data_IF_185521442919
#
_entry.id   IF_185521442919
#
_cell.length_a   1.000
_cell.length_b   1.000
_cell.length_c   1.000
_cell.angle_alpha   90.00
_cell.angle_beta   90.00
_cell.angle_gamma   90.00
#
_symmetry.space_group_name_H-M   'P 1'
#
loop_
_entity.id
_entity.type
_entity.pdbx_description
1 polymer ?
#
# COMPACT_ATOMS: atom_id res chain seq x y z
N UNK A 1 -11.55 12.99 -7.52
CA UNK A 1 -11.01 12.48 -6.57
C UNK A 1 -9.88 12.46 -6.02
N UNK A 2 -10.28 12.94 -4.53
CA UNK A 2 -8.89 13.31 -3.86
C UNK A 2 -8.90 12.63 -2.69
N UNK A 3 -7.54 11.98 -2.33
CA UNK A 3 -7.36 10.73 -1.07
C UNK A 3 -6.05 11.65 -0.83
N UNK A 4 -5.32 12.07 0.14
CA UNK A 4 -4.40 12.55 1.22
C UNK A 4 -4.03 11.54 2.46
N UNK A 5 -3.03 11.30 2.53
CA UNK A 5 -1.56 10.51 3.52
C UNK A 5 -0.84 11.25 4.01
N UNK A 6 -0.03 11.48 5.78
CA UNK A 6 1.00 12.24 5.76
C UNK A 6 1.77 11.25 6.99
N UNK A 7 3.17 11.54 6.82
CA UNK A 7 4.41 11.16 7.97
C UNK A 7 5.29 11.88 7.70
N UNK A 8 5.72 12.33 9.14
CA UNK A 8 6.87 13.28 9.37
C UNK A 8 7.54 12.32 10.39
N UNK A 9 8.73 12.40 10.71
CA UNK A 9 9.24 11.94 12.04
C UNK A 9 10.48 13.25 12.97
N UNK A 10 9.99 13.82 13.69
CA UNK A 10 10.59 13.88 14.86
C UNK A 10 11.48 15.67 15.02
N UNK A 11 11.18 15.84 15.82
CA UNK A 11 12.14 17.48 16.23
C UNK A 11 11.45 18.59 15.72
N UNK A 12 10.79 19.48 16.73
CA UNK A 12 10.08 20.81 16.46
C UNK A 12 11.08 21.44 16.12
N UNK A 13 10.10 21.87 14.50
CA UNK A 13 10.14 23.22 13.76
C UNK A 13 8.62 23.20 13.12
N UNK A 14 8.30 25.01 13.32
CA UNK A 14 7.07 24.47 12.51
C UNK A 14 7.55 25.44 10.88
N UNK A 15 6.91 24.80 10.04
CA UNK A 15 6.37 24.90 8.56
C UNK A 15 5.24 25.05 8.25
N UNK A 16 5.15 26.36 7.64
CA UNK A 16 4.20 26.62 7.29
C UNK A 16 4.26 26.41 5.58
N UNK A 17 2.76 25.63 5.47
CA UNK A 17 2.84 25.65 3.72
C UNK A 17 1.51 26.37 3.47
N UNK A 18 1.30 27.67 2.83
CA UNK A 18 0.31 27.83 1.79
C UNK A 18 0.32 27.59 0.41
N UNK A 19 -0.60 26.26 0.15
CA UNK A 19 -1.07 26.72 -1.42
C UNK A 19 -2.38 26.40 -1.74
N UNK A 20 -2.94 26.55 -2.76
CA UNK A 20 -3.91 26.39 -3.62
C UNK A 20 -3.80 25.39 -4.48
N UNK A 21 -4.62 24.89 -4.94
CA UNK A 21 -4.82 24.21 -6.50
C UNK A 21 -5.52 23.07 -6.51
N UNK A 22 -6.69 23.37 -7.32
CA UNK A 22 -7.31 22.30 -7.67
C UNK A 22 -7.20 21.73 -9.71
N UNK A 23 -7.98 20.72 -9.95
CA UNK A 23 -7.93 20.61 -11.31
C UNK A 23 -8.04 21.98 -12.49
N UNK A 24 -6.62 22.22 -12.81
CA UNK A 24 -7.32 23.55 -13.63
C UNK A 24 -6.25 22.98 -14.97
N UNK A 25 -6.76 23.03 -16.47
CA UNK A 25 -5.82 22.77 -17.60
C UNK A 25 -5.34 21.53 -17.65
N UNK A 26 -5.68 20.27 -17.24
CA UNK A 26 -5.21 19.14 -18.08
C UNK A 26 -3.77 18.43 -17.79
N UNK A 27 -3.21 19.25 -16.40
CA UNK A 27 -1.75 18.95 -16.21
C UNK A 27 -2.00 18.06 -14.56
N UNK A 28 -1.17 16.56 -15.17
CA UNK A 28 -1.26 15.86 -13.92
C UNK A 28 -0.52 16.76 -12.77
N UNK A 29 -0.20 17.30 -11.73
CA UNK A 29 0.55 17.75 -10.80
C UNK A 29 1.03 16.34 -10.03
N UNK A 30 2.46 16.32 -9.51
CA UNK A 30 3.04 15.42 -8.79
C UNK A 30 2.52 15.54 -7.52
N UNK A 31 2.22 14.15 -7.27
CA UNK A 31 1.79 13.40 -6.05
C UNK A 31 2.75 13.21 -4.82
N UNK A 32 2.66 13.87 -4.02
CA UNK A 32 3.93 13.50 -2.81
C UNK A 32 2.59 13.04 -1.48
N UNK A 33 3.29 12.12 -0.94
CA UNK A 33 2.68 11.43 0.55
C UNK A 33 3.95 10.86 1.29
N UNK A 34 3.39 11.33 2.58
CA UNK A 34 4.01 10.43 3.35
C UNK A 34 3.02 9.71 4.47
N UNK A 35 3.47 8.78 5.14
CA UNK A 35 2.33 7.98 6.19
C UNK A 35 2.70 7.95 8.03
N UNK A 36 2.30 9.32 8.98
CA UNK A 36 3.26 8.82 10.17
C UNK A 36 2.82 7.70 11.03
N UNK A 37 4.31 7.44 11.21
CA UNK A 37 4.13 6.00 12.51
C UNK A 37 4.43 7.03 13.49
N UNK A 38 3.20 7.32 14.51
CA UNK A 38 3.55 7.49 16.29
C UNK A 38 4.37 6.37 16.87
N UNK A 39 5.66 6.54 17.11
CA UNK A 39 6.87 5.87 17.87
C UNK A 39 6.01 6.43 19.39
N UNK A 40 5.46 5.53 19.76
CA UNK A 40 5.22 5.05 21.23
C UNK A 40 6.29 4.12 21.87
N UNK A 41 7.77 5.06 22.22
CA UNK A 41 8.66 4.57 23.00
C UNK A 41 8.18 4.15 24.13
N UNK A 42 8.28 2.71 24.58
CA UNK A 42 8.85 2.51 25.79
C UNK A 42 9.74 3.62 26.91
N UNK A 43 9.18 4.61 27.40
CA UNK A 43 9.87 5.09 28.36
C UNK A 43 9.21 6.08 29.21
N UNK A 44 9.39 5.69 30.92
CA UNK A 44 8.39 6.35 31.64
C UNK A 44 8.93 7.68 32.09
N UNK A 45 8.32 8.30 31.41
CA UNK A 45 7.99 10.08 31.44
C UNK A 45 6.17 10.61 31.22
N UNK A 46 6.14 9.98 32.15
CA UNK A 46 4.03 11.02 32.12
C UNK A 46 4.39 12.31 32.58
N UNK A 47 4.73 13.43 31.59
CA UNK A 47 4.20 14.63 31.54
C UNK A 47 4.09 15.34 30.22
N UNK A 48 3.31 16.08 30.10
CA UNK A 48 2.68 17.48 28.91
C UNK A 48 1.72 16.85 27.86
N UNK A 49 0.71 16.74 27.98
CA UNK A 49 -0.50 17.23 27.10
C UNK A 49 -1.91 18.24 27.88
N UNK A 50 -1.93 19.44 27.86
CA UNK A 50 -2.75 20.22 27.99
C UNK A 50 -3.92 20.20 27.11
N UNK A 51 -5.02 20.32 27.79
CA UNK A 51 -6.50 19.99 26.57
C UNK A 51 -6.75 21.02 26.18
N UNK A 52 -6.77 21.35 24.86
CA UNK A 52 -7.48 22.55 23.93
C UNK A 52 -8.65 21.84 23.41
N UNK A 53 -9.74 22.14 23.33
CA UNK A 53 -10.93 22.24 22.28
C UNK A 53 -10.96 22.25 21.18
N UNK A 54 -11.29 21.23 20.53
CA UNK A 54 -11.30 21.61 19.04
C UNK A 54 -12.80 20.96 18.77
N UNK A 55 -13.63 21.72 17.73
CA UNK A 55 -15.06 21.28 17.35
C UNK A 55 -14.66 20.28 16.17
N UNK A 56 -15.46 19.54 15.40
CA UNK A 56 -15.27 18.26 14.18
C UNK A 56 -15.82 18.54 12.79
N UNK A 57 -15.45 18.26 11.29
CA UNK A 57 -15.79 18.22 10.15
C UNK A 57 -15.58 17.16 9.74
N UNK A 58 -16.80 16.19 8.77
CA UNK A 58 -16.16 15.18 8.25
C UNK A 58 -15.76 14.66 6.48
N UNK A 59 -14.55 15.41 6.13
CA UNK A 59 -13.72 14.60 5.04
C UNK A 59 -12.45 14.61 4.96
N UNK A 60 -12.76 12.91 4.08
CA UNK A 60 -11.15 12.68 4.33
C UNK A 60 -10.82 12.09 2.90
N UNK A 61 -9.55 12.50 2.90
CA UNK A 61 -8.74 11.92 2.04
C UNK A 61 -7.79 11.49 2.10
N UNK A 62 -7.21 10.15 1.60
CA UNK A 62 -5.89 9.51 1.33
C UNK A 62 -4.72 9.39 -0.09
N UNK A 63 -3.52 9.86 -0.25
CA UNK A 63 -2.99 10.04 -1.47
C UNK A 63 -1.83 9.06 -2.03
N UNK A 64 -1.26 8.25 -2.67
CA UNK A 64 0.18 7.50 -3.17
C UNK A 64 0.65 8.33 -3.92
N UNK A 65 1.74 9.10 -3.22
CA UNK A 65 3.04 9.19 -4.21
C UNK A 65 4.39 8.51 -3.94
N UNK A 66 4.99 7.83 -5.51
CA UNK A 66 5.73 7.13 -5.66
C UNK A 66 7.24 8.05 -5.84
N UNK A 67 8.20 8.22 -4.56
CA UNK A 67 9.42 8.49 -4.73
C UNK A 67 10.19 7.80 -5.24
N UNK A 68 11.42 8.61 -5.43
CA UNK A 68 12.44 7.39 -6.04
C UNK A 68 13.36 6.99 -4.88
N UNK A 69 12.55 5.52 -4.49
CA UNK A 69 13.07 4.90 -3.24
C UNK A 69 14.42 3.96 -3.17
N UNK A 70 14.99 4.29 -4.84
CA UNK A 70 16.60 3.70 -5.25
C UNK A 70 17.21 4.67 -4.33
N UNK A 71 17.02 5.93 -4.71
CA UNK A 71 18.37 6.89 -4.34
C UNK A 71 18.46 6.32 -2.64
N UNK A 72 17.30 6.82 -2.00
CA UNK A 72 17.58 6.31 -0.24
C UNK A 72 17.92 4.88 0.22
N UNK A 73 17.94 3.92 -1.02
CA UNK A 73 18.60 2.73 -0.24
C UNK A 73 20.59 2.78 -0.55
N UNK A 74 20.37 3.75 -1.62
CA UNK A 74 21.72 3.79 -1.74
C UNK A 74 22.91 4.66 -0.94
N UNK A 75 22.16 5.35 -0.16
CA UNK A 75 22.83 5.79 1.57
C UNK A 75 22.72 4.95 2.46
N UNK A 76 22.26 3.63 2.79
CA UNK A 76 21.98 3.09 3.75
C UNK A 76 23.07 1.83 3.79
N UNK A 77 23.68 1.37 4.97
CA UNK A 77 24.51 0.16 5.15
C UNK A 77 23.48 -1.51 5.61
N UNK A 78 24.56 -1.79 5.32
CA UNK A 78 23.88 -3.53 4.92
C UNK A 78 22.99 -3.46 6.35
N UNK A 79 23.51 -2.75 7.44
CA UNK A 79 22.91 -3.43 9.37
C UNK A 79 21.41 -2.47 9.12
N UNK A 80 21.48 -1.35 8.66
CA UNK A 80 20.12 -0.79 8.51
C UNK A 80 19.23 -1.29 8.08
N UNK A 81 20.16 -2.03 6.54
CA UNK A 81 19.18 -2.94 5.85
C UNK A 81 18.43 -4.22 6.12
N UNK A 82 18.88 -4.83 7.17
CA UNK A 82 18.74 -5.79 8.21
C UNK A 82 17.79 -5.63 9.47
N UNK A 83 17.70 -4.29 9.90
CA UNK A 83 16.74 -4.04 10.98
C UNK A 83 14.93 -3.80 10.25
N UNK A 84 14.59 -4.41 11.44
CA UNK A 84 13.03 -4.31 11.16
C UNK A 84 12.75 -2.93 11.56
N UNK A 85 11.97 -2.38 10.83
CA UNK A 85 11.47 -1.09 10.96
C UNK A 85 9.95 -0.99 10.58
N UNK A 86 8.79 -0.69 11.27
CA UNK A 86 7.63 -0.78 10.72
C UNK A 86 6.48 -0.91 11.73
N UNK A 87 4.93 -1.19 11.35
CA UNK A 87 4.02 -1.91 12.17
C UNK A 87 4.12 -3.26 11.11
N UNK A 88 4.46 -4.37 12.38
CA UNK A 88 4.26 -5.75 11.88
C UNK A 88 3.15 -6.08 10.68
N UNK A 89 1.88 -5.69 10.90
CA UNK A 89 1.02 -5.87 9.88
C UNK A 89 1.21 -5.62 8.80
N UNK A 90 1.94 -4.86 8.55
CA UNK A 90 2.46 -4.18 6.63
C UNK A 90 3.64 -4.57 6.79
N UNK A 91 4.82 -5.09 7.68
CA UNK A 91 5.77 -5.49 6.87
C UNK A 91 5.67 -6.41 5.77
N UNK A 92 6.71 -6.71 5.18
CA UNK A 92 6.65 -7.56 3.72
C UNK A 92 6.69 -9.04 4.39
N UNK A 93 6.34 -9.74 3.48
CA UNK A 93 6.18 -11.18 4.74
C UNK A 93 7.69 -12.00 4.19
N UNK A 94 8.35 -11.36 3.36
CA UNK A 94 9.98 -12.14 3.60
C UNK A 94 10.56 -11.68 4.50
N UNK A 95 10.80 -10.23 4.65
CA UNK A 95 11.24 -9.73 5.70
C UNK A 95 10.65 -10.12 7.33
N UNK A 96 9.61 -10.38 7.15
CA UNK A 96 8.81 -11.21 8.31
C UNK A 96 9.07 -12.51 8.66
N UNK A 97 9.16 -13.17 7.97
CA UNK A 97 9.23 -14.93 7.70
C UNK A 97 10.88 -15.14 7.62
N UNK A 98 11.68 -14.21 7.14
CA UNK A 98 13.48 -14.84 6.64
C UNK A 98 13.08 -15.83 5.33
N UNK A 99 14.32 -16.49 5.12
CA UNK A 99 14.70 -17.23 4.29
C UNK A 99 13.31 -18.25 4.20
N UNK A 100 12.52 -18.39 5.30
CA UNK A 100 11.48 -19.41 4.99
C UNK A 100 9.72 -19.40 4.44
N UNK A 101 9.88 -17.97 3.99
CA UNK A 101 8.67 -16.77 3.52
C UNK A 101 8.57 -17.52 2.65
N UNK A 102 9.65 -17.67 1.40
CA UNK A 102 9.43 -17.52 0.03
C UNK A 102 9.13 -18.95 -0.59
N UNK A 103 9.22 -20.08 0.73
CA UNK A 103 9.00 -21.57 -0.04
C UNK A 103 7.58 -22.10 -0.23
N UNK A 104 7.18 -21.09 0.56
CA UNK A 104 5.57 -21.12 0.66
C UNK A 104 4.89 -20.85 -0.19
N UNK A 105 5.36 -19.58 -0.67
CA UNK A 105 4.36 -19.00 -2.08
C UNK A 105 4.58 -20.01 -3.61
N UNK A 106 3.71 -20.21 -3.86
CA UNK A 106 3.70 -20.91 -5.51
C UNK A 106 3.74 -19.77 -6.00
N UNK A 107 4.32 -19.01 -7.54
CA UNK A 107 4.46 -18.65 -8.31
C UNK A 107 3.22 -19.27 -9.34
N UNK A 108 2.77 -17.89 -9.70
CA UNK A 108 1.58 -18.02 -10.34
C UNK A 108 2.17 -17.79 -12.16
N UNK A 109 1.80 -17.93 -12.98
CA UNK A 109 2.54 -17.33 -14.21
C UNK A 109 2.11 -15.78 -14.30
N UNK A 110 3.17 -15.36 -14.33
CA UNK A 110 3.31 -13.71 -14.60
C UNK A 110 2.84 -13.02 -16.59
N UNK A 111 1.53 -12.75 -16.41
CA UNK A 111 1.42 -12.16 -17.52
C UNK A 111 1.11 -10.88 -17.91
N UNK A 112 2.06 -10.41 -18.38
CA UNK A 112 2.57 -8.94 -18.40
C UNK A 112 1.52 -7.77 -18.90
N UNK A 113 0.79 -8.13 -20.13
CA UNK A 113 -0.11 -8.04 -20.47
C UNK A 113 -1.10 -7.54 -18.99
N UNK A 114 -1.27 -7.99 -17.81
CA UNK A 114 -2.03 -7.38 -16.87
C UNK A 114 -1.42 -6.19 -16.46
N UNK A 115 -0.38 -5.58 -16.73
CA UNK A 115 0.18 -4.19 -15.96
C UNK A 115 0.70 -3.36 -16.83
N UNK A 116 0.38 -3.78 -18.41
CA UNK A 116 0.42 -2.56 -19.65
C UNK A 116 -1.10 -1.62 -19.14
N UNK A 117 -0.53 -0.23 -19.09
CA UNK A 117 -1.43 1.03 -19.69
C UNK A 117 -2.17 1.10 -21.09
N UNK A 118 -3.56 1.38 -20.86
CA UNK A 118 -4.32 1.01 -22.11
C UNK A 118 -5.05 3.05 -22.84
N UNK A 119 -5.36 3.06 -23.28
CA UNK A 119 -6.10 4.39 -23.67
C UNK A 119 -5.59 5.76 -22.79
N UNK A 120 -7.05 6.45 -22.40
CA UNK A 120 -6.55 7.19 -20.96
C UNK A 120 -5.07 7.11 -20.10
N UNK A 121 -5.33 6.09 -19.70
CA UNK A 121 -4.39 5.57 -18.54
C UNK A 121 -3.24 5.85 -19.52
N UNK A 122 -2.45 5.11 -20.57
CA UNK A 122 -1.55 5.30 -21.11
C UNK A 122 -0.80 6.54 -21.25
N UNK A 123 -1.86 7.20 -21.88
CA UNK A 123 -1.73 9.12 -22.43
C UNK A 123 -1.53 9.42 -21.47
N UNK A 124 -2.32 9.39 -19.93
CA UNK A 124 -1.84 10.06 -18.57
C UNK A 124 -0.32 9.95 -18.13
N UNK A 125 -0.11 8.84 -18.30
CA UNK A 125 1.28 8.40 -17.70
C UNK A 125 2.34 8.61 -18.98
N UNK A 126 2.04 8.33 -19.90
CA UNK A 126 2.99 9.16 -21.25
C UNK A 126 3.27 10.81 -20.92
N UNK A 127 2.17 11.32 -20.70
CA UNK A 127 2.45 13.00 -20.36
C UNK A 127 2.69 13.70 -19.17
N UNK A 128 3.21 12.59 -18.17
CA UNK A 128 3.31 12.90 -16.85
C UNK A 128 5.22 12.56 -17.01
N UNK A 129 5.65 10.81 -17.32
CA UNK A 129 6.75 10.53 -16.88
C UNK A 129 7.39 10.16 -18.02
N UNK A 130 6.84 10.20 -19.52
CA UNK A 130 8.27 10.19 -20.87
C UNK A 130 7.84 8.46 -21.09
N UNK A 131 7.99 8.33 -22.16
CA UNK A 131 8.40 6.84 -22.62
C UNK A 131 9.19 6.09 -22.47
N UNK A 132 10.12 6.57 -22.40
CA UNK A 132 11.82 5.33 -21.71
C UNK A 132 11.21 4.64 -20.66
N UNK A 133 10.86 5.52 -19.50
CA UNK A 133 10.74 4.63 -18.27
C UNK A 133 9.49 3.66 -18.36
N UNK A 134 8.19 3.47 -19.27
CA UNK A 134 7.07 2.85 -19.20
C UNK A 134 7.50 1.44 -20.10
N UNK A 135 8.40 2.04 -21.64
CA UNK A 135 8.84 0.50 -22.53
C UNK A 135 9.71 0.12 -21.70
N UNK A 136 10.71 0.35 -20.88
CA UNK A 136 11.75 -0.33 -20.52
C UNK A 136 11.04 -1.34 -19.06
N UNK A 137 10.25 -0.39 -18.55
CA UNK A 137 9.59 -1.18 -17.73
C UNK A 137 8.42 -2.62 -17.96
N UNK A 138 7.48 -2.48 -19.54
CA UNK A 138 7.26 -3.57 -19.73
C UNK A 138 7.68 -4.64 -20.92
N UNK A 139 9.35 -4.17 -20.63
CA UNK A 139 10.36 -4.72 -21.99
C UNK A 139 10.53 -6.07 -20.98
N UNK A 140 10.80 -5.51 -19.45
CA UNK A 140 11.34 -6.46 -18.37
C UNK A 140 9.88 -7.26 -18.56
N UNK A 141 8.71 -6.62 -17.71
CA UNK A 141 7.54 -7.82 -17.39
C UNK A 141 7.76 -8.42 -18.55
N UNK A 142 7.82 -8.27 -19.95
CA UNK A 142 7.53 -8.86 -20.91
C UNK A 142 8.68 -10.52 -21.03
N UNK A 143 9.67 -10.55 -20.30
CA UNK A 143 11.19 -11.24 -20.98
C UNK A 143 10.85 -11.72 -19.25
N UNK A 144 10.70 -11.68 -18.34
CA UNK A 144 10.17 -12.33 -16.87
C UNK A 144 9.26 -13.21 -17.76
N UNK A 145 7.93 -13.14 -18.04
CA UNK A 145 7.00 -13.74 -18.74
C UNK A 145 7.29 -14.90 -19.51
N UNK A 146 8.55 -14.51 -20.36
CA UNK A 146 8.97 -15.09 -21.69
C UNK A 146 10.01 -16.15 -21.24
N UNK A 147 10.89 -16.19 -19.73
CA UNK A 147 11.83 -16.54 -19.09
C UNK A 147 13.04 -16.01 -19.83
N UNK A 148 13.23 -15.06 -20.60
CA UNK A 148 14.42 -14.93 -20.94
C UNK A 148 15.09 -14.18 -20.03
N UNK A 149 14.78 -14.05 -19.05
CA UNK A 149 15.34 -13.57 -17.90
C UNK A 149 16.46 -14.81 -16.60
N UNK A 150 17.35 -14.92 -17.05
CA UNK A 150 17.68 -16.33 -15.94
C UNK A 150 17.07 -16.20 -14.33
N UNK A 151 16.65 -16.46 -13.92
CA UNK A 151 15.74 -17.49 -12.36
C UNK A 151 17.38 -18.02 -11.68
N UNK A 152 17.74 -16.62 -10.64
CA UNK A 152 19.02 -17.18 -9.60
C UNK A 152 18.26 -17.34 -8.04
N UNK A 153 18.55 -18.75 -7.59
CA UNK A 153 17.75 -19.05 -6.49
C UNK A 153 18.82 -18.22 -5.37
N UNK A 154 19.20 -16.86 -5.11
CA UNK A 154 19.84 -16.44 -3.87
C UNK A 154 19.23 -16.77 -2.66
N UNK A 155 18.50 -17.93 -1.98
CA UNK A 155 18.38 -18.61 -0.84
C UNK A 155 19.38 -20.05 -1.01
N UNK A 156 19.78 -20.33 -2.21
CA UNK A 156 20.73 -21.64 -1.67
C UNK A 156 21.56 -21.40 -0.88
N UNK A 157 22.16 -20.24 -0.25
CA UNK A 157 23.23 -19.76 0.44
C UNK A 157 22.70 -19.33 2.03
N UNK A 158 21.92 -20.19 3.32
CA UNK A 158 21.52 -19.85 4.28
C UNK A 158 21.96 -18.95 5.19
N UNK A 159 23.04 -18.01 4.82
CA UNK A 159 24.13 -17.23 5.30
C UNK A 159 23.82 -16.21 5.00
N UNK A 160 22.46 -16.19 3.57
CA UNK A 160 22.42 -15.13 2.96
C UNK A 160 21.48 -13.81 3.85
N UNK A 161 21.83 -13.10 4.65
CA UNK A 161 20.77 -12.22 5.24
C UNK A 161 20.20 -11.76 4.50
N UNK A 162 18.79 -11.72 4.57
CA UNK A 162 17.79 -10.99 3.68
C UNK A 162 17.80 -9.34 3.75
N UNK A 163 18.00 -8.66 2.74
CA UNK A 163 18.61 -6.95 3.08
C UNK A 163 17.12 -6.40 2.64
N UNK A 164 16.63 -5.36 3.42
CA UNK A 164 15.29 -4.49 3.10
C UNK A 164 15.97 -3.98 1.43
N UNK A 165 14.73 -4.29 0.62
CA UNK A 165 14.55 -3.37 -0.58
C UNK A 165 13.41 -2.56 -1.20
N UNK A 166 13.60 -1.71 -2.12
CA UNK A 166 12.58 -1.00 -2.13
C UNK A 166 11.17 -1.62 -2.81
N UNK A 167 11.51 -3.00 -2.95
CA UNK A 167 9.73 -3.67 -3.13
C UNK A 167 9.20 -3.95 -2.30
N UNK A 168 10.26 -4.57 -0.95
CA UNK A 168 9.45 -4.84 0.13
C UNK A 168 7.91 -3.00 1.12
N UNK A 169 8.95 -2.02 0.45
CA UNK A 169 8.02 -1.18 0.79
C UNK A 169 7.13 -0.86 0.09
N UNK A 170 6.93 -1.60 -1.20
CA UNK A 170 5.61 -1.69 -2.14
C UNK A 170 4.35 -2.89 -1.96
N UNK A 171 5.75 -3.83 -1.01
CA UNK A 171 4.34 -4.92 -0.54
C UNK A 171 4.11 -4.52 0.66
N UNK A 172 4.64 -3.26 1.63
CA UNK A 172 3.99 -2.77 2.86
C UNK A 172 2.52 -1.71 2.59
N UNK A 173 3.13 -1.24 1.20
CA UNK A 173 1.94 -0.33 0.81
C UNK A 173 0.81 -1.07 0.66
N UNK A 174 1.19 -2.42 -0.21
CA UNK A 174 -0.15 -3.57 -0.15
C UNK A 174 -1.14 -3.91 0.75
N UNK A 175 0.02 -4.41 1.76
CA UNK A 175 -1.02 -4.65 2.78
C UNK A 175 -1.95 -3.37 3.29
N UNK A 176 -1.20 -2.45 3.33
CA UNK A 176 -2.04 -0.85 3.97
C UNK A 176 -3.23 -0.74 2.87
N UNK A 177 -3.17 -1.23 1.82
CA UNK A 177 -4.43 -0.73 0.70
C UNK A 177 -5.73 -1.78 0.85
N UNK A 178 -4.39 -3.14 1.16
CA UNK A 178 -5.92 -4.21 1.48
C UNK A 178 -6.66 -3.78 3.04
N UNK A 179 -5.76 -3.41 3.72
CA UNK A 179 -6.26 -3.20 5.22
C UNK A 179 -7.46 -1.89 5.10
N UNK A 180 -7.11 -1.06 4.48
CA UNK A 180 -7.94 0.35 4.06
C UNK A 180 -9.17 -0.55 3.35
N UNK A 181 -8.98 -1.13 2.08
CA UNK A 181 -10.31 -1.19 1.62
C UNK A 181 -10.81 -2.49 2.12
N UNK A 182 -10.32 -3.41 2.99
CA UNK A 182 -11.23 -4.67 3.73
C UNK A 182 -11.89 -3.79 4.93
N UNK A 183 -11.32 -2.52 5.34
CA UNK A 183 -12.04 -1.84 6.52
C UNK A 183 -12.94 -0.79 5.29
N UNK A 184 -12.59 0.02 4.42
CA UNK A 184 -13.81 0.83 3.59
C UNK A 184 -15.19 0.73 4.35
N UNK A 185 -15.79 1.41 4.71
CA UNK A 185 -17.20 1.42 4.58
C UNK A 185 -18.20 2.34 3.60
N UNK A 186 -18.16 2.39 2.45
CA UNK A 186 -19.15 2.74 1.88
C UNK A 186 -20.65 3.86 2.17
N UNK A 187 -20.83 4.85 1.64
CA UNK A 187 -21.86 5.74 1.86
C UNK A 187 -23.32 4.80 1.36
N UNK A 188 -24.11 4.55 2.38
CA UNK A 188 -25.40 3.99 2.74
C UNK A 188 -24.82 2.53 2.45
N UNK A 189 -23.85 2.00 2.88
CA UNK A 189 -23.62 0.44 3.28
C UNK A 189 -24.09 -0.43 4.16
N UNK A 190 -24.75 -1.39 4.43
CA UNK A 190 -24.93 -2.09 5.78
C UNK A 190 -24.15 -2.13 6.33
N UNK A 191 -24.31 -2.47 7.91
CA UNK A 191 -23.09 -2.82 9.05
C UNK A 191 -22.84 -4.14 9.04
N UNK A 192 -23.85 -4.80 8.23
CA UNK A 192 -23.36 -6.53 7.71
C UNK A 192 -22.29 -6.58 8.01
N UNK A 193 -21.29 -7.19 8.38
CA UNK A 193 -19.92 -7.80 7.82
C UNK A 193 -20.14 -9.29 7.75
N UNK A 194 -19.43 -9.66 6.62
CA UNK A 194 -19.35 -11.35 6.14
C UNK A 194 -18.45 -11.74 7.24
N UNK A 195 -18.38 -13.22 7.30
CA UNK A 195 -17.32 -14.12 7.96
C UNK A 195 -16.04 -14.22 7.50
N UNK A 196 -15.86 -14.00 6.15
CA UNK A 196 -14.84 -13.81 5.07
C UNK A 196 -14.30 -12.82 5.32
N UNK A 197 -14.63 -11.67 5.86
CA UNK A 197 -14.10 -10.21 6.50
C UNK A 197 -13.54 -10.29 7.88
N UNK A 198 -14.26 -10.88 8.80
CA UNK A 198 -14.26 -10.91 10.40
C UNK A 198 -12.47 -12.13 10.16
N UNK A 199 -12.57 -12.89 9.57
CA UNK A 199 -11.51 -13.82 8.95
C UNK A 199 -10.23 -13.05 8.58
N UNK A 200 -9.96 -12.59 7.40
CA UNK A 200 -9.19 -11.76 6.78
C UNK A 200 -8.55 -10.31 7.90
N UNK A 201 -9.97 -9.65 7.98
CA UNK A 201 -9.20 -8.47 9.32
C UNK A 201 -8.49 -8.94 10.72
N UNK A 202 -9.18 -9.81 11.17
CA UNK A 202 -8.36 -10.55 12.10
C UNK A 202 -6.95 -11.17 11.73
N UNK A 203 -7.03 -11.92 10.96
CA UNK A 203 -5.51 -12.33 10.15
C UNK A 203 -4.30 -11.15 9.80
N UNK A 204 -4.83 -10.10 9.23
CA UNK A 204 -4.32 -9.08 9.53
C UNK A 204 -3.42 -8.43 11.06
N UNK A 205 -4.77 -8.46 11.49
CA UNK A 205 -4.59 -7.95 13.11
C UNK A 205 -3.59 -8.38 13.92
N UNK A 206 -3.92 -10.16 14.28
CA UNK A 206 -3.25 -10.92 14.54
C UNK A 206 -1.64 -11.05 13.89
N UNK A 207 -1.27 -10.79 12.93
CA UNK A 207 0.35 -10.84 12.39
C UNK A 207 1.17 -10.29 13.46
N UNK A 208 2.38 -10.65 13.68
CA UNK A 208 3.47 -10.99 14.09
C UNK A 208 4.71 -10.84 13.14
N UNK A 209 5.58 -10.29 13.86
CA UNK A 209 7.30 -10.49 12.88
C UNK A 209 7.74 -11.79 13.02
N UNK A 210 7.02 -12.98 12.79
CA UNK A 210 7.57 -14.09 12.46
C UNK A 210 6.36 -15.09 11.14
N UNK A 211 7.17 -15.94 10.20
CA UNK A 211 6.58 -16.70 9.48
C UNK A 211 5.10 -17.35 9.82
N UNK A 212 4.14 -16.88 9.11
CA UNK A 212 3.02 -17.03 9.34
C UNK A 212 2.20 -17.41 7.60
N UNK A 213 1.30 -18.46 7.99
CA UNK A 213 0.81 -18.52 6.41
C UNK A 213 -0.61 -17.73 6.09
N UNK A 214 -1.12 -17.25 7.39
CA UNK A 214 -2.16 -16.07 6.95
C UNK A 214 -2.51 -15.35 5.76
N UNK A 215 -1.44 -14.22 6.04
CA UNK A 215 -1.16 -13.51 4.70
C UNK A 215 -0.86 -13.65 3.45
N UNK A 216 -0.09 -15.20 3.36
CA UNK A 216 -0.15 -15.80 2.36
C UNK A 216 -1.20 -15.71 1.36
N UNK A 217 -2.34 -16.73 2.18
CA UNK A 217 -4.16 -17.02 1.77
C UNK A 217 -4.42 -15.88 1.32
N UNK A 218 -4.30 -14.95 1.71
CA UNK A 218 -4.41 -13.42 1.59
C UNK A 218 -4.41 -13.26 -0.18
N UNK A 219 -2.59 -13.15 -0.41
CA UNK A 219 -2.35 -13.28 -1.58
C UNK A 219 -3.26 -14.19 -2.83
N UNK A 220 -3.24 -15.32 -2.21
CA UNK A 220 -3.81 -16.72 -3.14
C UNK A 220 -5.64 -16.35 -2.94
N UNK A 221 -6.38 -15.54 -2.15
CA UNK A 221 -7.87 -15.07 -2.22
C UNK A 221 -8.18 -15.12 -3.56
N UNK A 222 -9.25 -15.71 -4.38
CA UNK A 222 -9.64 -15.65 -5.32
C UNK A 222 -10.35 -14.52 -5.84
N UNK A 223 -11.24 -14.38 -7.11
CA UNK A 223 -12.05 -13.42 -6.97
C UNK A 223 -13.59 -13.41 -6.66
N UNK A 224 -13.90 -14.33 -6.22
CA UNK A 224 -15.67 -14.66 -5.40
C UNK A 224 -15.14 -14.70 -3.83
N UNK A 225 -13.41 -14.86 -3.45
CA UNK A 225 -13.66 -14.99 -2.09
C UNK A 225 -13.41 -13.10 -1.75
N UNK A 226 -12.76 -12.34 -2.72
CA UNK A 226 -12.25 -11.46 -2.56
C UNK A 226 -13.88 -10.05 -2.61
N UNK A 227 -14.41 -10.85 -3.23
CA UNK A 227 -15.69 -9.90 -3.35
C UNK A 227 -16.87 -10.50 -2.18
N UNK A 228 -16.41 -11.80 -1.28
CA UNK A 228 -17.07 -11.50 -0.20
C UNK A 228 -16.39 -10.72 0.87
N UNK A 229 -15.55 -10.46 0.87
CA UNK A 229 -14.47 -9.44 2.17
C UNK A 229 -15.05 -8.11 1.83
N UNK A 230 -14.62 -7.77 0.49
CA UNK A 230 -14.77 -5.94 0.01
C UNK A 230 -16.69 -6.10 -0.01
N UNK A 231 -16.99 -5.24 0.11
CA UNK A 231 -18.31 -4.44 0.25
C UNK A 231 -18.77 -4.44 -1.52
N UNK A 232 -20.20 -4.92 -1.51
CA UNK A 232 -20.54 -4.87 -3.08
C UNK A 232 -20.13 -3.93 -4.16
N UNK A 233 -20.09 -2.35 -3.25
CA UNK A 233 -19.56 -1.71 -4.29
C UNK A 233 -17.93 -1.17 -4.59
N UNK A 234 -17.43 -2.00 -3.58
CA UNK A 234 -16.36 -2.03 -3.86
C UNK A 234 -15.62 -3.40 -4.79
N UNK A 235 -16.42 -3.85 -5.70
CA UNK A 235 -16.18 -4.98 -6.49
C UNK A 235 -15.35 -4.78 -7.56
N UNK A 236 -15.43 -3.60 -8.07
CA UNK A 236 -14.58 -3.09 -9.38
C UNK A 236 -13.11 -2.80 -9.08
N UNK A 237 -12.75 -3.08 -7.69
CA UNK A 237 -11.58 -2.83 -7.23
C UNK A 237 -10.62 -4.31 -6.84
N UNK A 238 -11.71 -5.63 -7.08
CA UNK A 238 -11.23 -6.81 -7.05
C UNK A 238 -9.82 -7.67 -7.90
N UNK A 239 -10.60 -6.76 -9.60
CA UNK A 239 -8.94 -7.08 -10.49
C UNK A 239 -8.25 -6.55 -10.14
N UNK A 240 -7.77 -5.17 -9.45
CA UNK A 240 -6.83 -4.40 -9.16
C UNK A 240 -5.62 -5.05 -8.18
N UNK A 241 -6.72 -5.96 -7.14
CA UNK A 241 -6.37 -5.82 -5.83
C UNK A 241 -5.55 -7.07 -6.38
N UNK A 242 -6.23 -8.20 -7.00
CA UNK A 242 -5.59 -9.26 -7.51
C UNK A 242 -4.16 -9.75 -8.43
N UNK A 243 -4.57 -8.60 -9.21
CA UNK A 243 -3.09 -7.84 -9.98
C UNK A 243 -2.23 -7.72 -9.06
N UNK A 244 -2.19 -7.13 -8.62
CA UNK A 244 -1.38 -6.85 -7.17
C UNK A 244 -0.80 -8.04 -6.19
N UNK A 245 -1.62 -8.68 -5.92
CA UNK A 245 -1.49 -10.33 -5.20
C UNK A 245 -0.69 -11.05 -6.01
N UNK A 246 -1.13 -11.29 -7.24
CA UNK A 246 -0.32 -12.13 -8.03
C UNK A 246 1.45 -11.92 -8.27
N UNK A 247 1.07 -10.30 -8.30
CA UNK A 247 2.40 -9.46 -9.10
C UNK A 247 3.41 -9.92 -7.36
N UNK A 248 3.41 -9.68 -6.35
CA UNK A 248 3.75 -10.34 -4.91
C UNK A 248 3.98 -11.75 -4.92
N UNK A 249 3.12 -12.58 -5.47
CA UNK A 249 3.42 -13.95 -5.39
C UNK A 249 4.66 -14.49 -6.20
N UNK A 250 5.27 -13.40 -7.11
CA UNK A 250 5.92 -13.80 -7.63
C UNK A 250 7.59 -13.87 -6.83
N UNK A 251 8.80 -14.76 -6.58
CA UNK A 251 9.76 -14.50 -5.60
C UNK A 251 11.12 -13.19 -6.44
N UNK A 252 10.59 -11.95 -6.99
CA UNK A 252 11.81 -10.99 -7.42
C UNK A 252 12.75 -11.04 -6.91
N UNK A 253 13.41 -11.78 -5.86
CA UNK A 253 14.53 -11.85 -5.58
C UNK A 253 15.30 -12.53 -6.20
N UNK A 254 14.59 -13.63 -6.73
CA UNK A 254 15.91 -14.46 -7.91
C UNK A 254 15.66 -13.94 -9.30
N UNK A 255 15.39 -12.80 -9.46
CA UNK A 255 15.47 -12.04 -10.72
C UNK A 255 16.23 -10.87 -10.86
N UNK A 256 18.10 -11.25 -10.66
CA UNK A 256 18.56 -10.23 -9.87
C UNK A 256 18.51 -8.97 -11.38
N UNK A 257 18.44 -9.39 -12.58
CA UNK A 257 18.08 -8.13 -13.27
C UNK A 257 17.54 -7.22 -13.41
N UNK A 258 16.43 -7.90 -12.52
CA UNK A 258 15.08 -6.59 -12.65
C UNK A 258 15.39 -5.00 -11.79
N UNK A 259 14.77 -3.81 -12.58
CA UNK A 259 15.10 -3.02 -12.27
C UNK A 259 14.34 -2.71 -10.87
N UNK A 260 15.36 -2.48 -9.82
CA UNK A 260 14.97 -1.79 -8.43
C UNK A 260 13.59 -1.20 -8.35
N UNK A 261 13.22 -0.61 -8.88
CA UNK A 261 11.86 0.31 -8.93
C UNK A 261 10.52 -0.05 -9.83
N UNK A 262 10.85 -1.81 -9.80
CA UNK A 262 9.98 -2.51 -10.70
C UNK A 262 8.51 -2.92 -10.18
N UNK A 263 8.47 -2.76 -8.75
CA UNK A 263 7.16 -2.83 -7.89
C UNK A 263 6.77 -1.46 -8.42
N UNK A 264 7.09 -0.87 -7.94
CA UNK A 264 6.82 0.74 -7.55
C UNK A 264 5.96 1.20 -8.95
N UNK A 265 6.39 0.76 -10.39
CA UNK A 265 5.99 0.75 -11.94
C UNK A 265 4.87 0.23 -11.63
N UNK A 266 4.94 -1.17 -11.61
CA UNK A 266 3.60 -1.96 -11.53
C UNK A 266 2.29 -1.37 -10.63
N UNK A 267 2.79 -1.42 -9.32
CA UNK A 267 1.48 -0.52 -8.76
C UNK A 267 1.03 0.91 -9.42
N UNK A 268 1.67 1.56 -9.57
CA UNK A 268 1.67 3.02 -10.28
C UNK A 268 0.52 2.59 -11.64
N UNK A 269 1.40 1.89 -12.19
CA UNK A 269 0.07 1.54 -13.45
C UNK A 269 -0.68 0.64 -12.81
N UNK A 270 -1.13 -0.67 -11.83
CA UNK A 270 -2.43 -1.09 -11.56
C UNK A 270 -3.01 0.01 -11.17
N UNK A 271 -2.51 1.24 -9.96
CA UNK A 271 -3.79 2.01 -9.63
C UNK A 271 -4.44 3.07 -10.89
N UNK A 272 -2.91 3.91 -11.54
CA UNK A 272 -3.62 4.45 -13.01
C UNK A 272 -4.13 4.20 -13.45
N UNK A 273 -4.61 2.64 -14.07
CA UNK A 273 -5.55 1.93 -14.92
C UNK A 273 -7.18 2.37 -14.06
N UNK A 274 -7.31 1.70 -12.96
CA UNK A 274 -8.50 1.21 -12.11
C UNK A 274 -8.89 3.04 -11.51
N UNK A 275 -7.71 4.03 -11.27
CA UNK A 275 -8.71 5.48 -11.21
C UNK A 275 -9.00 5.77 -12.17
N UNK A 276 -8.54 5.68 -13.80
CA UNK A 276 -8.92 6.12 -14.56
C UNK A 276 -10.37 5.70 -15.34
N UNK A 277 -10.06 4.35 -15.23
CA UNK A 277 -11.83 3.14 -15.31
C UNK A 277 -12.59 3.60 -14.63
N UNK A 278 -12.48 4.15 -13.23
CA UNK A 278 -13.68 4.49 -12.22
C UNK A 278 -13.96 6.36 -12.22
N UNK A 279 -12.99 7.02 -12.99
CA UNK A 279 -13.62 8.10 -13.53
C UNK A 279 -14.52 7.96 -14.99
N UNK A 280 -13.79 7.31 -15.15
CA UNK A 280 -14.45 7.25 -17.22
C UNK A 280 -16.07 6.79 -16.95
N UNK A 281 -15.72 5.57 -16.02
CA UNK A 281 -17.83 4.94 -15.54
C UNK A 281 -17.99 6.37 -14.88
N UNK A 282 -17.40 6.73 -14.02
CA UNK A 282 -18.77 8.51 -13.50
C UNK A 282 -18.90 7.05 -11.74
N UNK A 283 -18.25 6.14 -11.67
CA UNK A 283 -18.89 5.65 -10.67
C UNK A 283 -17.51 5.63 -9.51
N UNK A 284 -17.38 6.51 -8.93
CA UNK A 284 -16.33 7.05 -8.08
C UNK A 284 -17.01 6.05 -6.40
N UNK A 285 -16.42 5.68 -5.72
CA UNK A 285 -16.53 5.07 -4.34
C UNK A 285 -16.56 6.11 -3.59
N UNK A 286 -17.89 6.49 -2.85
CA UNK A 286 -17.74 7.26 -1.38
C UNK A 286 -17.82 6.52 -0.37
N UNK A 287 -16.94 7.23 0.69
CA UNK A 287 -16.59 6.13 1.67
C UNK A 287 -16.96 7.36 2.77
N UNK A 288 -17.62 6.37 3.83
CA UNK A 288 -18.46 7.13 5.18
C UNK A 288 -17.65 7.06 6.25
N UNK A 289 -16.78 6.56 6.17
CA UNK A 289 -16.25 5.82 7.28
C UNK A 289 -15.53 4.16 6.96
N UNK A 290 -15.18 3.69 8.33
CA UNK A 290 -14.34 2.35 8.68
C UNK A 290 -15.48 1.67 9.22
N UNK A 291 -15.08 0.39 8.75
CA UNK A 291 -16.09 -0.92 9.33
C UNK A 291 -15.41 -1.04 10.83
N UNK A 292 -16.45 -1.50 11.43
CA UNK A 292 -16.10 -1.93 12.55
C UNK A 292 -15.36 -3.13 13.08
N UNK A 293 -14.53 -2.96 13.60
CA UNK A 293 -13.72 -4.55 14.15
C UNK A 293 -13.98 -5.09 15.38
N UNK A 294 -14.58 -6.94 14.80
CA UNK A 294 -14.90 -7.18 16.43
C UNK A 294 -14.33 -6.92 17.20
N UNK A 295 -14.47 -6.49 18.24
CA UNK A 295 -13.60 -6.46 19.90
C UNK A 295 -13.36 -7.85 20.02
N UNK A 296 -12.22 -8.42 20.08
CA UNK A 296 -11.71 -9.83 20.84
C UNK A 296 -11.30 -8.78 22.74
N UNK A 297 -12.18 -9.49 23.61
CA UNK A 297 -12.65 -8.99 24.76
C UNK A 297 -11.85 -8.58 25.15
N UNK A 298 -12.52 -7.10 25.62
CA UNK A 298 -12.12 -6.32 26.33
C UNK A 298 -10.46 -5.88 27.28
N UNK A 299 -9.58 -6.77 27.32
CA UNK A 299 -8.43 -6.54 28.21
C UNK A 299 -7.31 -6.42 27.21
N UNK A 300 -6.77 -6.26 26.14
CA UNK A 300 -5.47 -5.46 25.83
C UNK A 300 -5.80 -4.90 24.40
N UNK A 301 -7.14 -3.61 24.37
CA UNK A 301 -6.17 -2.22 23.87
C UNK A 301 -4.97 -1.77 23.85
N UNK A 302 -4.46 -2.34 22.96
CA UNK A 302 -3.15 -1.60 22.59
C UNK A 302 -3.82 0.16 21.65
N UNK A 303 -4.52 0.82 22.49
CA UNK A 303 -4.97 1.85 21.82
C UNK A 303 -3.75 2.71 21.18
N UNK A 304 -4.25 1.81 19.23
CA UNK A 304 -3.79 2.96 18.22
C UNK A 304 -4.93 3.86 18.00
N UNK A 305 -4.86 5.23 19.25
CA UNK A 305 -5.46 6.10 18.67
C UNK A 305 -4.42 7.17 17.51
N UNK A 306 -5.07 7.08 16.59
CA UNK A 306 -5.39 7.98 15.73
C UNK A 306 -6.04 9.29 16.01
N UNK A 307 -5.40 10.63 16.54
CA UNK A 307 -6.09 11.52 16.78
C UNK A 307 -6.08 12.23 15.62
N UNK A 308 -7.22 12.81 15.52
CA UNK A 308 -7.80 13.69 14.32
C UNK A 308 -8.13 14.98 14.73
N UNK A 309 -7.14 15.95 13.97
CA UNK A 309 -7.62 17.39 14.15
C UNK A 309 -7.87 17.95 12.46
N UNK A 310 -8.50 18.74 12.73
CA UNK A 310 -9.46 19.02 11.68
C UNK A 310 -9.85 21.01 11.53
N UNK A 311 -9.91 21.90 10.57
CA UNK A 311 -10.08 23.23 10.54
C UNK A 311 -10.71 23.41 9.46
N UNK A 312 -11.86 24.18 9.21
CA UNK A 312 -12.31 24.82 8.23
C UNK A 312 -12.14 26.31 7.94
N UNK A 313 -12.19 27.12 6.11
CA UNK A 313 -12.52 27.54 6.33
C UNK A 313 -13.83 28.18 5.53
N UNK A 314 -14.41 29.02 5.81
CA UNK A 314 -15.65 30.07 5.36
C UNK A 314 -15.31 31.00 4.62
N UNK A 315 -16.17 30.44 3.16
CA UNK A 315 -15.81 32.06 2.41
C UNK A 315 -17.51 32.86 2.69
N UNK A 316 -16.96 33.54 3.52
CA UNK A 316 -17.67 34.62 2.87
C UNK A 316 -17.87 35.56 1.46
N UNK A 317 -19.13 35.50 0.98
CA UNK A 317 -19.47 36.58 -0.01
C UNK A 317 -18.53 37.90 0.01
#
# INVERSE_FOLDING_TARGET
MILWLHILRGGCTRIEPSFNTTWEDGKLVPIFVFVYTLYVGRHHDRSVIAAGSYYASPHFQFWIGFYNASENYKSRTAEELTQWTGTPMFIAIEISGGHRAHEHIYPLPLIASHYELLGKAYKNYINTYGYDMYDKYNAHLQNVEARTILEVDSFLDPNTKMAHQPLHDVKSIFWIIIWFLIRAKPENSSSKVSMHYLVWANTLLDHKIVFKMGRIGLLETGEEEWAMILYSCCKGLVLMVRKMGTYFRQCWMRYPSVPVEHAYETFKCLLLTEIVRMTEEGNPIPIQGLRYLPQKDSQAQVHCRIKLALATWRTRH
#
